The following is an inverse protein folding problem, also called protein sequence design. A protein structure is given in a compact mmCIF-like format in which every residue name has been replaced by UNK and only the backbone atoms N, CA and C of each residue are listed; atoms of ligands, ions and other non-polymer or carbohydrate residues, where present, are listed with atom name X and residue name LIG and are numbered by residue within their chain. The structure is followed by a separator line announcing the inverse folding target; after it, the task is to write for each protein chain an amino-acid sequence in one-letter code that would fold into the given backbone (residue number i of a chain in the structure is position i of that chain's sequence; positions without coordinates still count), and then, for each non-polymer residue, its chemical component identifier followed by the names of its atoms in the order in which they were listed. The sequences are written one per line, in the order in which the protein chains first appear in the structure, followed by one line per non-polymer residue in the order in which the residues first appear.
data_IF_520884733878
#
_entry.id   IF_520884733878
#
_cell.length_a   1.000
_cell.length_b   1.000
_cell.length_c   1.000
_cell.angle_alpha   90.00
_cell.angle_beta   90.00
_cell.angle_gamma   90.00
#
_symmetry.space_group_name_H-M   'P 1'
#
loop_
_entity.id
_entity.type
_entity.pdbx_description
1 polymer ?
#
# COMPACT_ATOMS: atom_id res chain seq x y z
N UNK A 1 -44.41 -19.58 48.90
CA UNK A 1 -44.27 -18.16 48.40
C UNK A 1 -42.83 -17.76 48.70
N UNK A 2 -41.90 -16.92 47.75
CA UNK A 2 -41.24 -15.69 48.29
C UNK A 2 -41.80 -14.80 48.54
N UNK A 3 -41.72 -13.80 49.73
CA UNK A 3 -41.91 -12.56 49.98
C UNK A 3 -41.90 -11.74 48.80
N UNK A 4 -43.14 -10.74 48.37
CA UNK A 4 -42.84 -9.38 47.16
C UNK A 4 -42.52 -8.20 48.11
N UNK A 5 -41.75 -8.09 49.13
CA UNK A 5 -40.93 -6.78 49.62
C UNK A 5 -39.70 -6.92 49.95
N UNK A 6 -38.80 -6.02 49.38
CA UNK A 6 -37.66 -5.64 50.70
C UNK A 6 -36.96 -6.18 50.89
N UNK A 7 -36.11 -6.92 51.98
CA UNK A 7 -35.65 -6.55 53.35
C UNK A 7 -35.52 -5.47 53.76
N UNK A 8 -35.37 -4.29 52.86
CA UNK A 8 -35.37 -2.73 53.39
C UNK A 8 -36.38 -2.06 53.28
N UNK A 9 -37.80 -3.25 53.21
CA UNK A 9 -39.06 -2.79 53.77
C UNK A 9 -39.78 -1.44 52.13
N UNK A 10 -38.59 -1.05 51.41
CA UNK A 10 -39.55 -0.59 50.20
C UNK A 10 -39.38 -1.45 49.21
N UNK A 11 -40.67 -0.74 48.20
CA UNK A 11 -41.40 -1.64 47.03
C UNK A 11 -40.24 -2.04 46.04
N UNK A 12 -40.66 -2.88 45.94
CA UNK A 12 -39.49 -3.89 44.69
C UNK A 12 -39.06 -3.63 43.49
N UNK A 13 -38.68 -2.74 43.16
CA UNK A 13 -38.38 -2.35 41.69
C UNK A 13 -38.19 -3.38 41.18
N UNK A 14 -38.74 -3.17 39.57
CA UNK A 14 -38.88 -4.26 38.83
C UNK A 14 -37.15 -3.69 38.21
N UNK A 15 -36.34 -4.62 38.32
CA UNK A 15 -35.36 -4.61 37.55
C UNK A 15 -35.53 -4.54 35.92
N UNK A 16 -35.34 -3.14 35.59
CA UNK A 16 -35.74 -3.19 33.72
C UNK A 16 -34.50 -4.31 33.29
N UNK A 17 -35.04 -5.20 32.44
CA UNK A 17 -33.86 -5.85 31.94
C UNK A 17 -32.57 -5.33 31.09
N UNK A 18 -31.52 -5.76 32.25
CA UNK A 18 -30.27 -5.10 31.52
C UNK A 18 -30.31 -4.68 30.27
N UNK A 19 -30.20 -3.95 29.55
CA UNK A 19 -30.01 -4.23 27.98
C UNK A 19 -28.92 -4.43 27.80
N UNK A 20 -29.14 -5.81 27.40
CA UNK A 20 -27.88 -6.33 27.07
C UNK A 20 -27.41 -5.64 25.89
N UNK A 21 -25.97 -6.05 25.98
CA UNK A 21 -25.15 -4.91 25.13
C UNK A 21 -25.29 -6.12 24.06
N UNK A 22 -25.38 -5.81 22.66
CA UNK A 22 -25.29 -6.69 21.05
C UNK A 22 -24.13 -7.12 21.28
N UNK A 23 -23.10 -7.18 21.88
CA UNK A 23 -21.39 -8.73 21.99
C UNK A 23 -21.93 -9.31 23.41
N UNK A 24 -22.90 -8.95 23.92
CA UNK A 24 -23.09 -9.96 25.06
C UNK A 24 -23.86 -10.94 24.49
N UNK A 25 -25.10 -10.54 23.82
CA UNK A 25 -26.22 -11.65 22.70
C UNK A 25 -24.82 -12.65 21.51
N UNK A 26 -24.03 -11.91 21.14
CA UNK A 26 -23.11 -12.39 19.94
C UNK A 26 -22.14 -12.72 20.61
N UNK A 27 -21.61 -12.77 22.31
CA UNK A 27 -20.86 -13.89 22.42
C UNK A 27 -21.42 -14.75 23.11
N UNK A 28 -22.88 -15.03 23.47
CA UNK A 28 -23.87 -16.09 24.37
C UNK A 28 -23.62 -17.35 22.54
N UNK A 29 -23.74 -16.26 21.34
CA UNK A 29 -24.21 -17.38 20.12
C UNK A 29 -22.81 -17.84 19.95
N UNK A 30 -22.04 -17.24 19.98
CA UNK A 30 -20.33 -17.75 19.56
C UNK A 30 -20.14 -19.03 20.69
N UNK A 31 -20.36 -18.73 22.00
CA UNK A 31 -20.06 -20.02 22.63
C UNK A 31 -20.87 -21.22 22.83
N UNK A 32 -22.20 -20.87 22.14
CA UNK A 32 -22.97 -22.06 21.65
C UNK A 32 -22.94 -22.77 20.64
N UNK A 33 -22.13 -22.27 19.70
CA UNK A 33 -21.61 -22.71 18.38
C UNK A 33 -20.31 -23.63 18.88
N UNK A 34 -19.75 -22.61 19.61
CA UNK A 34 -18.09 -22.90 20.00
C UNK A 34 -18.70 -25.01 20.59
N UNK A 35 -19.68 -24.82 21.56
CA UNK A 35 -20.31 -26.03 21.85
C UNK A 35 -20.91 -26.89 21.41
N UNK A 36 -21.43 -26.85 20.13
CA UNK A 36 -21.26 -27.84 19.27
C UNK A 36 -20.43 -28.36 18.28
N UNK A 37 -19.47 -27.56 18.31
CA UNK A 37 -18.18 -27.87 17.87
C UNK A 37 -17.53 -29.01 18.35
N UNK A 38 -17.15 -28.53 19.56
CA UNK A 38 -16.93 -29.47 20.57
C UNK A 38 -17.54 -30.85 20.86
N UNK A 39 -18.79 -30.69 20.95
CA UNK A 39 -19.77 -31.78 20.69
C UNK A 39 -20.09 -32.73 19.65
N UNK A 40 -19.48 -32.13 18.24
CA UNK A 40 -19.05 -32.70 17.04
C UNK A 40 -20.71 -32.53 16.22
N UNK A 41 -21.89 -31.86 16.36
CA UNK A 41 -23.03 -31.04 16.39
C UNK A 41 -22.74 -30.66 15.12
N UNK A 42 -21.48 -30.00 14.76
CA UNK A 42 -21.11 -29.12 13.65
C UNK A 42 -21.58 -29.68 12.41
N UNK A 43 -22.61 -29.62 11.40
CA UNK A 43 -22.75 -29.64 10.09
C UNK A 43 -21.72 -30.01 9.39
N UNK A 44 -20.83 -29.01 9.60
CA UNK A 44 -19.59 -29.51 8.46
C UNK A 44 -18.63 -29.85 9.15
N UNK A 45 -17.60 -30.44 8.55
CA UNK A 45 -16.67 -30.84 8.25
C UNK A 45 -15.36 -29.51 8.63
N UNK A 46 -14.76 -29.27 9.54
CA UNK A 46 -14.09 -27.62 9.79
C UNK A 46 -12.72 -28.37 9.52
N UNK A 47 -11.92 -28.72 8.39
CA UNK A 47 -10.70 -28.46 7.84
C UNK A 47 -9.87 -27.16 8.20
N UNK A 48 -8.45 -27.04 8.21
CA UNK A 48 -7.67 -26.26 8.05
C UNK A 48 -8.10 -25.15 6.71
N UNK A 49 -7.94 -24.02 6.46
CA UNK A 49 -8.35 -22.93 5.61
C UNK A 49 -9.62 -23.09 5.09
N UNK A 50 -10.98 -24.43 5.59
CA UNK A 50 -11.93 -24.05 5.13
C UNK A 50 -12.35 -23.08 5.00
N UNK A 51 -12.98 -22.34 6.57
CA UNK A 51 -13.37 -21.29 6.75
C UNK A 51 -13.32 -20.10 6.27
N UNK A 52 -11.70 -19.50 5.67
CA UNK A 52 -10.94 -18.40 4.92
C UNK A 52 -11.51 -18.71 3.78
N UNK A 53 -11.73 -19.98 3.22
CA UNK A 53 -11.88 -19.97 1.79
C UNK A 53 -13.43 -19.77 1.13
N UNK A 54 -14.06 -20.27 2.08
CA UNK A 54 -15.40 -19.93 1.75
C UNK A 54 -15.82 -18.60 2.22
N UNK A 55 -15.46 -18.30 3.37
CA UNK A 55 -15.79 -16.71 3.60
C UNK A 55 -15.09 -15.53 2.95
N UNK A 56 -13.77 -15.75 2.24
CA UNK A 56 -13.92 -15.19 0.83
C UNK A 56 -14.98 -15.09 -0.12
N UNK A 57 -15.29 -16.43 -0.72
CA UNK A 57 -16.17 -16.90 -1.65
C UNK A 57 -17.68 -16.18 -1.36
N UNK A 58 -18.23 -16.49 0.22
CA UNK A 58 -19.36 -15.38 0.08
C UNK A 58 -19.40 -13.86 0.07
N UNK A 59 -17.88 -13.36 0.72
CA UNK A 59 -17.86 -12.05 1.02
C UNK A 59 -17.93 -11.52 -0.09
N UNK A 60 -17.27 -11.71 -1.52
CA UNK A 60 -17.03 -11.79 -3.13
C UNK A 60 -18.31 -11.54 -3.70
N UNK A 61 -19.08 -12.82 -3.13
CA UNK A 61 -20.39 -12.71 -4.20
C UNK A 61 -21.77 -11.96 -3.19
N UNK A 62 -21.56 -11.88 -2.42
CA UNK A 62 -23.36 -11.80 -1.40
C UNK A 62 -23.15 -10.34 -0.60
N UNK A 63 -21.94 -10.02 -0.13
CA UNK A 63 -21.52 -8.69 0.28
C UNK A 63 -20.98 -7.74 -0.38
N UNK A 64 -19.95 -8.10 -1.12
CA UNK A 64 -18.60 -6.60 -1.77
C UNK A 64 -18.94 -7.16 -3.25
N UNK A 65 -20.15 -7.16 -4.45
CA UNK A 65 -19.52 -7.18 -5.69
C UNK A 65 -18.99 -6.67 -6.67
N UNK A 66 -18.52 -5.66 -5.53
CA UNK A 66 -17.98 -3.94 -6.37
C UNK A 66 -16.99 -3.58 -5.77
N UNK A 67 -15.70 -3.96 -4.71
CA UNK A 67 -15.36 -3.49 -4.05
C UNK A 67 -13.47 -4.25 -3.80
N UNK A 68 -12.80 -3.51 -3.76
CA UNK A 68 -11.57 -3.92 -3.81
C UNK A 68 -10.96 -4.51 -2.54
N UNK A 69 -11.53 -3.81 -1.41
CA UNK A 69 -11.24 -3.29 -0.32
C UNK A 69 -12.08 -4.80 0.92
N UNK A 70 -11.86 -5.63 0.87
CA UNK A 70 -12.27 -7.02 1.13
C UNK A 70 -11.89 -7.02 2.70
N UNK A 71 -10.60 -7.28 3.48
CA UNK A 71 -10.89 -6.77 4.36
C UNK A 71 -10.94 -5.75 5.56
N UNK A 72 -11.20 -4.42 5.08
CA UNK A 72 -11.76 -3.53 5.46
C UNK A 72 -13.37 -3.80 5.13
N UNK A 73 -13.82 -3.95 4.81
CA UNK A 73 -15.67 -4.64 4.95
C UNK A 73 -15.38 -5.68 5.60
N UNK A 74 -15.00 -6.92 5.77
CA UNK A 74 -15.34 -7.87 6.34
C UNK A 74 -14.74 -7.59 8.08
N UNK A 75 -13.71 -6.30 8.14
CA UNK A 75 -13.82 -5.58 9.90
C UNK A 75 -14.77 -5.18 9.90
N UNK A 76 -15.70 -4.19 9.24
CA UNK A 76 -17.26 -3.51 9.28
C UNK A 76 -18.26 -4.53 9.64
N UNK A 77 -18.02 -5.65 8.83
CA UNK A 77 -19.00 -6.73 9.02
C UNK A 77 -18.72 -7.54 10.20
N UNK A 78 -17.50 -7.81 10.95
CA UNK A 78 -17.27 -8.33 12.60
C UNK A 78 -17.82 -7.06 13.46
N UNK A 79 -17.45 -6.05 13.13
CA UNK A 79 -17.83 -5.03 14.27
C UNK A 79 -19.44 -4.70 13.88
N UNK A 80 -20.15 -5.01 13.31
CA UNK A 80 -21.49 -5.05 13.07
C UNK A 80 -22.13 -6.26 13.68
N UNK A 81 -21.39 -7.39 13.43
CA UNK A 81 -22.08 -8.57 14.06
C UNK A 81 -21.68 -8.98 15.45
N UNK A 82 -20.79 -8.91 16.06
CA UNK A 82 -20.18 -9.23 17.07
C UNK A 82 -20.08 -7.46 18.51
N UNK A 83 -20.04 -6.41 17.92
CA UNK A 83 -19.22 -5.18 18.39
C UNK A 83 -18.09 -4.84 18.85
N UNK A 84 -17.42 -3.86 18.88
CA UNK A 84 -16.43 -3.53 18.87
C UNK A 84 -15.59 -4.08 20.56
N UNK A 85 -16.21 -3.88 21.58
CA UNK A 85 -16.10 -4.70 22.87
C UNK A 85 -15.62 -6.29 22.65
N UNK A 86 -16.70 -6.69 21.86
CA UNK A 86 -16.99 -8.27 21.53
C UNK A 86 -15.69 -8.80 21.07
N UNK A 87 -15.04 -7.89 19.90
CA UNK A 87 -14.12 -7.92 19.29
C UNK A 87 -12.47 -7.73 19.87
N UNK A 88 -12.67 -7.15 21.40
CA UNK A 88 -11.68 -6.82 21.88
C UNK A 88 -11.63 -8.28 22.78
N UNK A 89 -12.37 -8.41 23.28
CA UNK A 89 -12.48 -9.95 24.25
C UNK A 89 -12.21 -10.56 23.26
N UNK A 90 -12.59 -11.13 22.24
CA UNK A 90 -12.10 -11.96 21.10
C UNK A 90 -10.52 -11.83 20.94
N UNK A 91 -9.93 -10.86 21.20
CA UNK A 91 -8.99 -10.60 20.17
C UNK A 91 -8.92 -10.69 18.79
N UNK A 92 -9.69 -10.29 18.51
CA UNK A 92 -9.72 -9.73 16.56
C UNK A 92 -9.89 -8.74 16.42
N UNK A 93 -8.30 -7.89 16.21
CA UNK A 93 -7.52 -7.22 15.18
C UNK A 93 -7.41 -7.28 13.86
N UNK A 94 -6.90 -6.26 13.35
CA UNK A 94 -6.61 -5.95 12.26
C UNK A 94 -5.61 -7.07 11.31
N UNK A 95 -4.75 -7.46 12.07
CA UNK A 95 -3.67 -8.96 11.60
C UNK A 95 -4.74 -9.96 11.68
N UNK A 96 -5.20 -10.22 12.83
CA UNK A 96 -6.65 -11.51 12.82
C UNK A 96 -7.35 -11.36 11.84
N UNK A 97 -8.08 -10.48 11.47
CA UNK A 97 -9.16 -10.48 10.44
C UNK A 97 -8.22 -10.92 9.02
N UNK A 98 -6.99 -10.29 8.63
CA UNK A 98 -6.17 -10.79 7.48
C UNK A 98 -5.90 -12.28 7.89
N UNK A 99 -5.33 -12.59 9.02
CA UNK A 99 -5.83 -14.26 8.94
C UNK A 99 -7.07 -15.17 8.90
N UNK A 100 -7.77 -14.94 9.14
CA UNK A 100 -9.19 -15.43 9.42
C UNK A 100 -9.65 -14.94 7.96
N UNK A 101 -9.16 -14.49 6.64
CA UNK A 101 -9.27 -13.72 5.58
C UNK A 101 -8.29 -15.11 4.71
N UNK A 102 -7.76 -15.34 5.22
CA UNK A 102 -6.17 -16.33 4.60
C UNK A 102 -5.63 -15.26 3.77
N UNK A 103 -5.23 -13.96 3.67
CA UNK A 103 -4.56 -13.17 2.89
C UNK A 103 -3.02 -13.29 3.17
N UNK A 104 -2.59 -14.49 4.48
CA UNK A 104 -1.26 -14.43 4.91
C UNK A 104 -0.88 -15.69 4.09
N UNK A 105 0.02 -15.39 2.88
CA UNK A 105 0.70 -16.70 2.12
C UNK A 105 1.30 -17.19 2.51
N UNK A 106 1.48 -17.39 3.92
CA UNK A 106 2.68 -18.53 4.98
C UNK A 106 1.90 -19.47 5.34
N UNK A 107 0.54 -19.99 5.08
CA UNK A 107 -0.65 -20.79 5.35
C UNK A 107 -0.45 -21.10 6.54
N UNK A 108 -0.27 -20.22 7.88
CA UNK A 108 -0.87 -19.82 9.28
C UNK A 108 -2.01 -19.69 9.46
N UNK A 109 -3.04 -20.24 8.74
CA UNK A 109 -4.41 -20.09 9.21
C UNK A 109 -4.73 -19.79 10.47
N UNK A 110 -5.64 -19.08 11.14
CA UNK A 110 -5.63 -19.16 12.01
C UNK A 110 -6.34 -20.50 12.77
N UNK A 111 -5.56 -20.93 13.88
CA UNK A 111 -6.19 -22.22 14.43
C UNK A 111 -6.71 -22.06 15.75
N UNK A 112 -7.07 -20.74 16.14
CA UNK A 112 -7.78 -20.35 17.27
C UNK A 112 -9.04 -20.69 16.93
N UNK A 113 -9.76 -21.76 18.01
CA UNK A 113 -11.15 -22.12 17.58
C UNK A 113 -12.11 -20.79 17.97
N UNK A 114 -12.25 -20.57 18.50
CA UNK A 114 -12.68 -19.61 19.25
C UNK A 114 -13.21 -18.48 18.32
N UNK A 115 -11.38 -17.99 17.56
CA UNK A 115 -12.09 -16.56 16.59
C UNK A 115 -12.65 -17.25 15.47
N UNK A 116 -12.75 -18.63 15.04
CA UNK A 116 -12.95 -19.01 13.82
C UNK A 116 -14.50 -19.12 14.12
N UNK A 117 -14.96 -19.82 15.26
CA UNK A 117 -16.60 -19.70 15.21
C UNK A 117 -16.91 -18.30 15.48
N UNK A 118 -16.39 -17.34 16.45
CA UNK A 118 -16.71 -15.65 16.02
C UNK A 118 -16.77 -15.48 14.55
N UNK A 119 -15.63 -15.75 13.63
CA UNK A 119 -15.79 -15.56 12.38
C UNK A 119 -16.80 -16.06 11.60
N UNK A 120 -16.90 -17.31 11.63
CA UNK A 120 -17.97 -18.59 11.31
C UNK A 120 -19.54 -17.46 11.21
N UNK A 121 -20.09 -17.25 12.60
CA UNK A 121 -21.24 -16.84 13.05
C UNK A 121 -21.37 -15.03 12.60
N UNK A 122 -20.32 -14.36 12.54
CA UNK A 122 -20.36 -13.10 11.88
C UNK A 122 -20.70 -12.97 10.23
N UNK A 123 -20.05 -14.44 9.37
CA UNK A 123 -20.30 -14.25 8.17
C UNK A 123 -21.43 -15.33 8.01
N UNK A 124 -21.84 -16.52 8.48
CA UNK A 124 -22.58 -17.64 7.87
C UNK A 124 -23.81 -17.22 8.57
N UNK A 125 -23.73 -16.79 9.79
CA UNK A 125 -24.75 -16.80 11.15
C UNK A 125 -24.57 -17.47 11.97
N UNK A 126 -24.38 -18.98 11.49
CA UNK A 126 -23.95 -20.16 12.13
C UNK A 126 -23.57 -21.18 11.66
N UNK A 127 -23.33 -22.51 11.70
CA UNK A 127 -22.74 -24.00 11.10
C UNK A 127 -23.47 -23.88 9.99
N UNK A 128 -24.70 -24.18 9.92
CA UNK A 128 -25.53 -24.32 8.74
C UNK A 128 -25.78 -23.80 7.54
N UNK A 129 -25.49 -21.85 8.17
CA UNK A 129 -24.93 -21.13 7.03
C UNK A 129 -23.92 -21.65 6.14
N UNK A 130 -22.50 -21.89 7.47
CA UNK A 130 -21.28 -22.82 6.53
C UNK A 130 -21.75 -23.46 5.38
N UNK A 131 -22.64 -24.64 6.05
CA UNK A 131 -22.93 -25.95 5.32
C UNK A 131 -23.30 -25.52 4.25
N UNK A 132 -23.97 -24.38 4.03
CA UNK A 132 -24.90 -24.23 2.73
C UNK A 132 -23.50 -23.48 1.38
N UNK A 133 -22.43 -22.65 2.21
CA UNK A 133 -21.66 -22.14 1.35
C UNK A 133 -20.93 -22.92 1.26
N UNK A 134 -20.42 -24.48 1.77
CA UNK A 134 -19.74 -25.79 1.57
C UNK A 134 -20.23 -26.43 0.37
N UNK A 135 -21.59 -26.80 0.63
CA UNK A 135 -22.52 -27.42 -0.22
C UNK A 135 -22.33 -26.77 -2.09
N UNK A 136 -22.67 -25.22 -1.85
CA UNK A 136 -22.66 -24.63 -2.90
C UNK A 136 -21.55 -24.86 -3.84
N UNK A 137 -20.52 -24.47 -3.48
CA UNK A 137 -18.92 -24.46 -4.09
C UNK A 137 -18.55 -26.30 -4.13
N UNK A 138 -19.37 -27.25 -3.63
CA UNK A 138 -19.20 -28.50 -3.80
C UNK A 138 -19.85 -29.04 -5.10
N UNK A 139 -21.51 -28.63 -5.39
CA UNK A 139 -22.44 -28.77 -6.08
C UNK A 139 -21.88 -28.66 -7.86
N UNK A 140 -21.07 -27.00 -7.68
CA UNK A 140 -20.69 -26.65 -9.14
C UNK A 140 -19.55 -25.34 -8.49
N UNK A 141 -18.07 -26.05 -8.99
CA UNK A 141 -16.88 -25.27 -8.58
C UNK A 141 -16.58 -24.10 -9.11
N UNK A 142 -16.83 -24.54 -11.03
CA UNK A 142 -16.63 -23.41 -11.99
C UNK A 142 -17.57 -22.19 -11.86
N UNK A 143 -19.13 -22.55 -11.30
CA UNK A 143 -19.87 -21.36 -11.27
C UNK A 143 -19.52 -20.54 -10.06
N UNK A 144 -18.82 -22.02 -8.79
CA UNK A 144 -18.73 -20.99 -7.47
C UNK A 144 -17.72 -19.78 -8.00
N UNK A 145 -16.61 -20.20 -8.50
CA UNK A 145 -15.45 -19.74 -8.78
C UNK A 145 -15.65 -18.29 -9.95
N UNK A 146 -16.15 -18.38 -10.78
CA UNK A 146 -16.59 -17.15 -11.74
C UNK A 146 -17.65 -16.44 -10.91
N UNK A 147 -18.55 -16.67 -9.88
CA UNK A 147 -19.01 -15.52 -9.34
C UNK A 147 -18.44 -15.34 -8.07
N UNK A 148 -17.69 -15.33 -7.98
CA UNK A 148 -16.50 -14.95 -6.56
C UNK A 148 -15.39 -14.12 -7.28
N UNK A 149 -15.30 -14.28 -8.75
CA UNK A 149 -14.45 -13.27 -9.45
C UNK A 149 -14.68 -12.06 -9.40
N UNK A 150 -14.28 -11.20 -8.66
CA UNK A 150 -14.30 -9.70 -8.83
C UNK A 150 -14.22 -8.93 -10.68
N UNK A 151 -15.29 -8.64 -11.18
CA UNK A 151 -15.31 -7.95 -12.04
C UNK A 151 -15.68 -6.24 -12.42
N UNK A 152 -14.32 -6.20 -13.16
CA UNK A 152 -14.24 -4.48 -13.15
C UNK A 152 -15.45 -3.94 -13.75
N UNK A 153 -16.28 -3.34 -13.40
CA UNK A 153 -17.33 -2.02 -13.58
C UNK A 153 -17.10 -1.76 -14.72
N UNK A 154 -15.98 -1.23 -14.81
CA UNK A 154 -14.94 -0.71 -16.52
C UNK A 154 -13.32 -1.68 -16.68
N UNK A 155 -13.71 -2.33 -17.65
CA UNK A 155 -12.53 -2.67 -18.24
C UNK A 155 -11.71 -1.24 -18.86
N UNK A 156 -10.51 -0.39 -18.00
CA UNK A 156 -10.22 0.36 -18.69
C UNK A 156 -9.37 -0.31 -19.89
N UNK A 157 -9.98 -0.28 -21.06
CA UNK A 157 -9.13 -0.22 -22.33
C UNK A 157 -7.75 0.32 -22.08
N UNK A 158 -6.36 -0.19 -21.79
CA UNK A 158 -5.09 0.59 -21.80
C UNK A 158 -4.81 1.16 -23.18
N UNK A 159 -5.47 2.07 -23.45
CA UNK A 159 -5.12 3.24 -24.11
C UNK A 159 -3.43 3.41 -24.17
N UNK A 160 -2.61 3.19 -24.72
CA UNK A 160 -1.18 3.34 -25.27
C UNK A 160 -1.04 4.86 -25.16
N UNK A 161 -1.06 5.25 -23.99
CA UNK A 161 -1.26 6.56 -23.82
C UNK A 161 -0.31 7.42 -24.57
N UNK A 162 -1.25 8.22 -25.02
CA UNK A 162 -0.81 9.62 -25.89
C UNK A 162 1.08 9.55 -26.48
N UNK A 163 1.86 9.23 -25.45
CA UNK A 163 3.87 9.21 -25.62
C UNK A 163 3.55 8.04 -26.26
N UNK A 164 3.14 7.08 -26.53
CA UNK A 164 3.42 5.65 -27.59
C UNK A 164 2.83 6.24 -28.54
N UNK A 165 1.29 7.14 -28.71
CA UNK A 165 1.11 7.11 -30.33
C UNK A 165 1.55 8.31 -31.14
N UNK A 166 2.58 9.01 -30.24
CA UNK A 166 3.47 10.06 -30.78
C UNK A 166 5.02 9.35 -31.45
N UNK A 167 5.57 8.31 -30.83
CA UNK A 167 6.63 7.42 -30.78
C UNK A 167 5.74 6.73 -32.06
N UNK A 168 4.74 6.07 -32.31
CA UNK A 168 4.74 5.79 -33.83
C UNK A 168 4.50 6.53 -34.86
N UNK A 169 3.77 7.85 -34.66
CA UNK A 169 3.58 8.52 -35.46
C UNK A 169 5.20 9.11 -36.58
N UNK A 170 6.15 9.18 -35.38
CA UNK A 170 7.23 9.11 -35.51
C UNK A 170 7.84 8.10 -36.39
N UNK A 171 8.17 6.77 -36.33
CA UNK A 171 8.53 5.96 -36.69
C UNK A 171 7.67 5.61 -37.89
N UNK A 172 6.77 6.11 -38.59
CA UNK A 172 6.16 6.64 -39.83
C UNK A 172 6.76 7.31 -41.02
N UNK A 173 7.62 8.48 -40.25
CA UNK A 173 8.15 8.90 -40.99
C UNK A 173 9.60 8.65 -41.53
N UNK A 174 9.46 8.91 -43.13
CA UNK A 174 10.80 8.80 -44.12
C UNK A 174 11.90 9.57 -43.71
N UNK A 175 13.23 8.82 -43.93
CA UNK A 175 14.42 9.68 -43.89
C UNK A 175 14.65 11.06 -44.32
N UNK A 176 13.98 11.46 -45.39
CA UNK A 176 14.21 12.36 -46.08
C UNK A 176 13.28 13.55 -44.85
N UNK A 177 12.09 13.41 -44.15
CA UNK A 177 11.33 13.63 -42.91
C UNK A 177 11.84 13.81 -42.21
N UNK A 178 12.88 12.88 -41.46
CA UNK A 178 13.62 12.85 -40.42
C UNK A 178 14.84 13.61 -40.22
N UNK A 179 15.20 13.79 -41.37
CA UNK A 179 16.04 14.58 -41.59
C UNK A 179 15.97 16.35 -41.55
N UNK A 180 14.83 16.89 -42.09
CA UNK A 180 14.30 18.15 -42.23
C UNK A 180 13.83 18.03 -40.68
N UNK A 181 13.03 17.06 -40.06
CA UNK A 181 12.37 17.48 -38.60
C UNK A 181 13.59 17.41 -37.77
N UNK A 182 14.65 17.05 -37.84
CA UNK A 182 16.22 16.60 -37.23
C UNK A 182 16.27 18.41 -37.24
N UNK A 183 16.58 19.20 -38.01
CA UNK A 183 17.02 20.05 -38.23
C UNK A 183 16.35 21.17 -37.54
N UNK A 184 14.95 21.61 -37.87
CA UNK A 184 13.95 21.97 -37.24
C UNK A 184 13.93 22.17 -35.51
N UNK A 185 13.74 20.86 -35.40
CA UNK A 185 14.07 20.42 -33.74
C UNK A 185 15.29 20.88 -33.08
N UNK A 186 16.92 20.49 -33.98
CA UNK A 186 18.22 20.92 -33.05
C UNK A 186 18.37 22.47 -33.57
N UNK A 187 17.37 23.69 -34.73
CA UNK A 187 17.61 24.95 -34.72
C UNK A 187 16.83 25.36 -33.80
N UNK A 188 15.23 25.14 -33.29
CA UNK A 188 13.94 25.48 -32.52
C UNK A 188 14.76 25.49 -30.95
N UNK A 189 15.10 24.26 -30.34
CA UNK A 189 16.18 23.58 -29.29
C UNK A 189 17.45 24.60 -28.59
N UNK A 190 17.93 24.94 -29.93
CA UNK A 190 19.53 25.66 -29.97
C UNK A 190 19.47 26.98 -29.70
N UNK A 191 17.93 27.65 -30.55
CA UNK A 191 18.06 29.11 -30.34
C UNK A 191 16.88 29.51 -28.72
N UNK A 192 16.02 28.36 -28.34
CA UNK A 192 15.84 28.42 -26.98
C UNK A 192 16.68 28.28 -25.88
N UNK A 193 17.71 27.54 -25.66
CA UNK A 193 18.96 27.79 -25.27
C UNK A 193 20.16 28.60 -25.28
N UNK A 194 19.91 29.83 -26.74
CA UNK A 194 20.61 30.77 -26.74
C UNK A 194 19.92 32.01 -25.72
N UNK A 195 18.48 32.04 -25.75
CA UNK A 195 18.03 32.85 -25.22
C UNK A 195 17.56 32.37 -23.75
N UNK A 196 17.53 31.04 -23.08
CA UNK A 196 17.45 31.07 -22.05
C UNK A 196 18.78 29.68 -21.27
N UNK A 197 19.63 30.51 -21.44
CA UNK A 197 20.47 29.06 -20.85
C UNK A 197 20.46 27.92 -19.90
N UNK A 198 19.55 28.37 -18.99
CA UNK A 198 19.03 27.40 -17.81
C UNK A 198 17.53 26.79 -18.31
N UNK A 199 17.52 26.48 -19.17
CA UNK A 199 16.00 25.63 -19.56
C UNK A 199 16.34 24.77 -19.13
N UNK A 200 15.00 23.85 -18.59
CA UNK A 200 14.84 22.37 -18.07
C UNK A 200 14.21 21.71 -19.13
N UNK A 201 14.21 20.79 -19.41
CA UNK A 201 13.52 19.82 -20.67
C UNK A 201 12.11 19.67 -20.31
N UNK A 202 11.45 19.89 -19.09
CA UNK A 202 9.96 20.25 -18.78
C UNK A 202 9.55 21.30 -18.71
N UNK A 203 10.58 22.87 -19.05
CA UNK A 203 9.71 23.68 -19.20
C UNK A 203 10.08 24.12 -20.51
N UNK A 204 11.27 23.22 -21.44
CA UNK A 204 11.08 23.28 -22.49
C UNK A 204 9.67 23.04 -22.96
N UNK A 205 9.30 21.42 -22.66
CA UNK A 205 7.73 21.23 -23.36
C UNK A 205 6.72 21.92 -23.33
N UNK A 206 6.82 22.85 -22.20
CA UNK A 206 5.31 23.60 -21.97
C UNK A 206 5.71 24.49 -22.79
N UNK A 207 6.54 25.03 -23.52
CA UNK A 207 6.94 26.26 -24.50
C UNK A 207 6.00 26.04 -25.96
N UNK A 208 5.18 27.14 -26.45
CA UNK A 208 5.10 27.26 -27.66
C UNK A 208 5.74 26.65 -28.37
N UNK A 209 5.49 25.27 -29.50
CA UNK A 209 5.81 24.77 -30.10
C UNK A 209 6.52 23.27 -29.75
N UNK A 210 7.53 23.69 -28.10
CA UNK A 210 8.58 22.80 -28.00
C UNK A 210 8.27 21.33 -27.37
N UNK A 211 6.64 21.52 -27.11
CA UNK A 211 6.57 20.00 -27.39
C UNK A 211 6.72 19.03 -28.44
N UNK A 212 6.72 19.11 -29.52
CA UNK A 212 6.99 19.01 -30.85
C UNK A 212 8.13 18.19 -30.87
N UNK A 213 9.12 19.73 -30.89
CA UNK A 213 10.66 19.39 -30.80
C UNK A 213 11.27 18.67 -29.70
N UNK A 214 10.85 18.85 -28.37
CA UNK A 214 11.03 17.97 -27.55
C UNK A 214 10.98 16.15 -27.95
N UNK A 215 10.07 16.18 -28.00
CA UNK A 215 9.77 14.35 -28.29
C UNK A 215 10.35 13.54 -29.58
N UNK A 216 10.22 14.77 -30.82
CA UNK A 216 11.39 14.00 -31.70
C UNK A 216 13.09 14.40 -30.76
N UNK A 217 12.82 14.81 -30.27
CA UNK A 217 14.50 15.03 -30.03
C UNK A 217 14.62 13.97 -28.71
N UNK A 218 14.01 13.62 -28.26
CA UNK A 218 13.88 12.10 -27.23
C UNK A 218 14.11 10.88 -27.77
N UNK A 219 12.79 10.89 -28.94
CA UNK A 219 12.72 9.86 -29.23
C UNK A 219 13.76 9.21 -31.05
N UNK A 220 14.11 10.19 -31.74
CA UNK A 220 14.91 10.07 -32.64
C UNK A 220 16.11 10.44 -32.67
N UNK A 221 16.61 11.54 -31.75
CA UNK A 221 18.10 12.08 -31.91
C UNK A 221 18.44 12.49 -29.95
N UNK A 222 18.33 11.49 -29.59
CA UNK A 222 18.83 11.42 -28.25
C UNK A 222 20.14 11.77 -27.60
N UNK A 223 20.71 11.15 -28.82
CA UNK A 223 22.33 10.96 -28.69
C UNK A 223 22.71 12.77 -28.34
N UNK A 224 22.15 13.41 -29.40
CA UNK A 224 22.33 14.67 -29.83
C UNK A 224 21.23 15.17 -28.86
N UNK A 225 20.32 15.17 -28.54
CA UNK A 225 19.61 15.95 -26.96
C UNK A 225 19.74 15.72 -25.89
N UNK A 226 20.80 14.31 -25.67
CA UNK A 226 21.32 14.51 -24.43
C UNK A 226 22.90 15.07 -23.80
N UNK A 227 23.47 15.48 -25.30
CA UNK A 227 24.81 16.23 -24.94
C UNK A 227 24.22 17.56 -25.18
N UNK A 228 23.40 18.32 -25.37
CA UNK A 228 22.87 19.42 -26.02
C UNK A 228 21.74 19.88 -24.80
N UNK A 229 21.48 19.28 -24.32
CA UNK A 229 20.19 19.10 -22.96
C UNK A 229 20.37 17.87 -21.87
N UNK A 230 21.62 17.74 -21.55
CA UNK A 230 21.92 16.74 -20.29
C UNK A 230 20.70 16.88 -19.32
N UNK A 231 19.92 15.40 -18.98
CA UNK A 231 19.05 14.79 -18.65
C UNK A 231 19.91 15.20 -17.01
N UNK A 232 19.35 16.56 -16.40
CA UNK A 232 20.46 16.94 -15.15
C UNK A 232 20.39 15.83 -14.24
N UNK A 233 21.30 15.33 -13.99
CA UNK A 233 21.65 14.57 -12.70
C UNK A 233 21.22 14.85 -11.73
N UNK A 234 20.83 13.89 -10.21
CA UNK A 234 20.62 14.39 -8.97
C UNK A 234 21.42 15.69 -8.64
N UNK A 235 22.94 15.32 -8.86
CA UNK A 235 23.72 16.39 -8.30
C UNK A 235 24.13 17.80 -9.13
N UNK A 236 23.68 17.83 -10.24
CA UNK A 236 23.57 18.73 -11.59
C UNK A 236 21.97 19.65 -10.78
N UNK A 237 20.90 19.05 -10.23
CA UNK A 237 19.96 19.61 -9.63
C UNK A 237 20.30 20.32 -8.19
N UNK A 238 21.11 19.53 -7.60
CA UNK A 238 21.57 20.01 -6.03
C UNK A 238 22.26 21.11 -6.30
N UNK A 239 23.68 21.20 -6.92
CA UNK A 239 24.29 22.59 -7.39
C UNK A 239 23.39 23.60 -8.08
N UNK A 240 22.73 23.32 -9.25
CA UNK A 240 21.21 24.78 -9.62
C UNK A 240 20.52 24.98 -8.42
N UNK A 241 19.81 23.99 -7.33
CA UNK A 241 19.51 24.32 -6.58
C UNK A 241 20.35 25.42 -5.31
N UNK A 242 21.23 24.81 -5.24
CA UNK A 242 22.26 25.67 -4.27
C UNK A 242 22.71 26.84 -4.80
N UNK A 243 22.70 27.41 -6.13
CA UNK A 243 22.98 28.29 -6.65
C UNK A 243 22.41 28.98 -6.70
N UNK A 244 20.44 28.69 -6.80
CA UNK A 244 19.32 29.48 -6.82
C UNK A 244 18.94 29.61 -5.09
N UNK A 245 19.51 29.17 -4.67
CA UNK A 245 19.40 29.66 -2.92
C UNK A 245 20.35 30.63 -2.54
N UNK A 246 21.58 30.45 -2.92
CA UNK A 246 22.70 31.60 -2.52
C UNK A 246 22.44 32.70 -3.34
N UNK A 247 21.38 32.79 -4.43
CA UNK A 247 20.95 34.19 -4.96
C UNK A 247 19.72 34.84 -4.14
N UNK A 248 18.83 33.93 -3.35
CA UNK A 248 17.60 34.51 -2.67
C UNK A 248 18.08 34.19 -0.85
N UNK A 249 18.87 35.65 -0.72
CA UNK A 249 19.02 35.72 0.65
C UNK A 249 17.62 35.83 1.44
N UNK A 250 16.50 35.07 2.02
CA UNK A 250 15.65 34.93 2.42
C UNK A 250 16.00 34.32 3.77
N UNK A 251 16.30 35.45 5.03
CA UNK A 251 16.61 34.54 6.11
C UNK A 251 15.27 33.28 6.63
N UNK A 252 15.37 32.13 6.87
CA UNK A 252 14.25 31.45 7.00
C UNK A 252 13.67 31.48 8.13
N UNK A 253 12.29 31.94 8.38
CA UNK A 253 11.68 32.22 9.91
C UNK A 253 11.80 31.27 10.56
N UNK A 254 11.58 31.60 12.18
CA UNK A 254 11.47 30.52 13.25
C UNK A 254 10.86 29.20 13.22
N UNK A 255 9.53 29.45 12.30
CA UNK A 255 8.44 28.17 12.00
C UNK A 255 9.07 27.10 11.08
N UNK A 256 9.89 27.92 9.83
CA UNK A 256 10.44 27.03 8.82
C UNK A 256 11.47 26.00 9.52
N UNK A 257 12.41 26.72 10.30
CA UNK A 257 13.43 26.11 10.84
C UNK A 257 12.93 24.99 11.55
N UNK A 258 11.62 25.28 12.57
CA UNK A 258 11.06 24.12 13.45
C UNK A 258 11.29 22.83 12.82
N UNK A 259 9.93 23.62 11.67
CA UNK A 259 9.30 22.49 11.43
C UNK A 259 10.59 21.43 10.07
N UNK A 260 11.41 22.20 9.72
CA UNK A 260 12.87 21.50 8.43
C UNK A 260 13.43 20.48 10.08
N UNK A 261 13.68 20.86 11.75
CA UNK A 261 13.88 20.03 12.07
C UNK A 261 12.61 18.83 12.45
N UNK A 262 11.49 19.26 12.63
CA UNK A 262 10.64 17.93 12.74
C UNK A 262 10.48 17.02 11.40
N UNK A 263 11.21 17.61 10.44
CA UNK A 263 11.05 17.02 9.06
C UNK A 263 12.25 16.05 9.45
N UNK A 264 13.35 16.26 9.71
CA UNK A 264 15.12 15.44 9.96
C UNK A 264 14.50 14.26 11.19
N UNK A 265 13.91 14.92 12.34
CA UNK A 265 13.68 13.99 13.47
C UNK A 265 12.82 12.75 13.19
N UNK A 266 11.31 13.25 12.91
CA UNK A 266 10.96 11.96 11.80
C UNK A 266 11.40 11.06 10.84
N UNK A 267 12.49 11.48 9.83
CA UNK A 267 13.39 10.94 9.05
C UNK A 267 14.00 9.76 9.64
N UNK A 268 14.61 9.94 10.85
CA UNK A 268 15.53 9.61 11.85
C UNK A 268 14.60 8.44 12.53
N UNK A 269 13.76 8.67 13.07
CA UNK A 269 12.54 7.71 13.77
C UNK A 269 11.76 6.62 12.79
N UNK A 270 11.74 6.96 11.35
CA UNK A 270 11.30 5.97 10.39
C UNK A 270 12.45 4.97 9.81
N UNK A 271 13.69 6.02 9.76
CA UNK A 271 14.54 4.93 10.10
C UNK A 271 14.77 3.72 10.47
N UNK A 272 14.86 4.09 12.36
CA UNK A 272 15.09 3.55 13.51
C UNK A 272 13.75 2.45 13.58
N UNK A 273 12.20 2.45 13.32
CA UNK A 273 11.43 2.17 13.62
C UNK A 273 10.71 1.19 11.92
N UNK A 274 11.11 1.54 11.16
CA UNK A 274 10.17 0.74 10.03
C UNK A 274 11.79 1.34 8.85
N UNK A 275 12.71 0.23 8.70
CA UNK A 275 13.71 0.36 8.31
C UNK A 275 14.00 -0.28 6.81
N UNK A 276 12.38 -0.61 6.37
CA UNK A 276 12.18 -1.18 5.38
C UNK A 276 10.72 -0.74 4.37
N UNK A 277 10.81 0.44 4.80
CA UNK A 277 9.09 1.25 4.02
C UNK A 277 9.65 2.39 3.91
N UNK A 278 9.42 2.38 2.33
CA UNK A 278 9.85 3.90 1.79
C UNK A 278 9.35 5.38 2.71
N UNK A 279 10.88 5.53 2.24
CA UNK A 279 10.65 7.64 3.34
C UNK A 279 9.43 8.19 2.14
N UNK A 280 8.52 8.71 2.21
CA UNK A 280 7.67 9.46 1.19
C UNK A 280 7.45 10.76 1.92
N UNK A 281 7.02 12.00 1.15
CA UNK A 281 7.04 13.11 1.15
C UNK A 281 5.52 13.19 2.63
N UNK A 282 4.52 12.35 2.51
CA UNK A 282 3.28 12.40 2.97
C UNK A 282 3.58 11.71 4.40
N UNK A 283 4.74 10.84 4.69
CA UNK A 283 5.26 9.95 5.83
C UNK A 283 6.21 11.01 6.59
N UNK A 284 6.64 12.29 6.37
CA UNK A 284 7.50 13.23 6.87
C UNK A 284 6.58 14.24 7.20
N UNK A 285 5.82 14.74 6.44
CA UNK A 285 4.07 15.49 6.36
C UNK A 285 3.29 15.14 7.83
N UNK A 286 3.66 14.00 7.85
CA UNK A 286 1.82 13.51 8.75
C UNK A 286 1.71 14.02 9.86
N UNK A 287 0.51 14.11 10.60
CA UNK A 287 0.60 15.16 11.44
C UNK A 287 0.86 16.17 11.50
N UNK A 288 0.72 17.06 10.28
CA UNK A 288 1.61 18.62 10.58
C UNK A 288 0.23 19.14 10.43
N UNK A 289 0.39 20.48 10.89
CA UNK A 289 -1.39 21.54 10.34
C UNK A 289 -1.77 22.13 9.10
N UNK A 290 -0.57 22.04 8.21
CA UNK A 290 -0.87 22.05 6.81
C UNK A 290 -0.77 20.31 6.08
N UNK A 291 -0.65 19.21 6.48
CA UNK A 291 -0.75 18.38 5.82
C UNK A 291 -1.70 18.00 4.57
N UNK A 292 -2.98 18.74 4.72
CA UNK A 292 -3.56 18.63 3.50
C UNK A 292 -3.92 19.83 2.33
N UNK A 293 -2.91 20.73 2.94
CA UNK A 293 -3.05 22.19 1.78
C UNK A 293 -1.94 21.85 1.11
N UNK A 294 -2.05 21.54 -0.25
CA UNK A 294 -0.91 21.44 -1.37
C UNK A 294 -0.02 22.36 -1.74
N UNK A 295 1.00 21.81 -1.75
CA UNK A 295 1.95 22.48 -2.17
C UNK A 295 2.48 23.78 -1.06
N UNK A 296 2.38 23.42 0.20
CA UNK A 296 2.45 24.69 1.32
C UNK A 296 3.68 24.14 1.62
N UNK A 297 4.05 23.32 1.96
CA UNK A 297 5.62 22.92 1.72
C UNK A 297 6.55 23.01 1.07
N UNK A 298 5.96 23.71 0.37
CA UNK A 298 6.91 24.20 -1.58
C UNK A 298 6.85 25.55 -1.59
N UNK A 299 6.40 26.28 -0.69
CA UNK A 299 6.60 27.64 -0.64
C UNK A 299 7.49 28.01 0.25
N UNK A 300 8.44 27.43 1.30
CA UNK A 300 9.44 27.21 2.23
C UNK A 300 10.29 26.40 1.34
N UNK A 301 11.49 27.13 1.03
CA UNK A 301 12.85 26.87 0.56
C UNK A 301 13.63 25.81 1.76
N UNK A 302 13.32 26.21 2.69
CA UNK A 302 14.38 25.56 3.94
C UNK A 302 13.41 24.41 4.30
N UNK A 303 12.06 24.19 4.45
CA UNK A 303 11.18 22.68 4.37
C UNK A 303 11.04 22.05 3.26
N UNK A 304 11.70 22.31 2.08
CA UNK A 304 11.26 22.35 0.71
C UNK A 304 12.78 21.35 0.46
N UNK A 305 13.87 22.01 1.09
CA UNK A 305 15.35 21.36 0.91
C UNK A 305 15.42 20.23 2.35
N UNK A 306 14.46 20.08 3.55
CA UNK A 306 14.96 18.89 4.48
C UNK A 306 13.83 17.80 3.95
N UNK A 307 12.77 18.60 3.55
CA UNK A 307 12.05 17.03 2.27
C UNK A 307 13.10 16.69 1.02
N UNK A 308 13.26 17.40 0.37
CA UNK A 308 14.47 17.21 -0.76
C UNK A 308 15.70 15.67 0.01
N UNK A 309 15.59 16.42 0.84
CA UNK A 309 17.02 15.39 1.24
C UNK A 309 16.33 14.21 2.22
N UNK A 310 15.26 14.04 2.88
CA UNK A 310 14.84 12.87 3.46
C UNK A 310 13.83 11.78 3.06
N UNK A 311 13.48 12.15 1.97
CA UNK A 311 12.33 11.72 1.15
C UNK A 311 13.41 10.54 -0.23
N UNK A 312 12.79 9.52 -0.31
CA UNK A 312 13.71 8.34 -1.07
C UNK A 312 13.48 8.57 -1.82
N UNK A 313 14.65 8.54 -2.76
CA UNK A 313 14.71 8.03 -4.33
C UNK A 313 14.69 6.68 -4.56
N UNK A 314 13.79 5.90 -5.41
CA UNK A 314 13.47 4.59 -5.85
C UNK A 314 14.73 4.08 -5.87
N UNK A 315 16.46 4.45 -6.07
CA UNK A 315 17.41 3.17 -5.61
C UNK A 315 17.88 3.70 -4.54
N UNK A 316 17.79 5.10 -3.47
CA UNK A 316 18.27 5.02 -2.18
C UNK A 316 17.38 3.87 -1.60
N UNK A 317 15.86 3.97 -1.46
CA UNK A 317 15.10 3.18 -1.25
C UNK A 317 15.78 1.73 -1.34
N UNK A 318 15.80 1.04 -2.31
CA UNK A 318 16.25 -0.06 -2.60
C UNK A 318 17.69 -0.47 -2.58
N UNK A 319 18.21 0.37 -2.39
CA UNK A 319 19.82 0.15 -1.76
C UNK A 319 19.59 0.13 -0.21
N UNK A 320 19.00 1.01 0.51
CA UNK A 320 18.63 1.02 1.58
C UNK A 320 18.23 -0.83 2.94
N UNK A 321 17.12 -1.52 1.81
CA UNK A 321 16.84 -2.52 1.68
C UNK A 321 17.82 -3.41 1.78
N UNK A 322 18.22 -3.62 0.86
CA UNK A 322 19.19 -4.41 0.12
C UNK A 322 20.27 -4.18 1.49
N UNK A 323 20.71 -3.07 1.78
CA UNK A 323 21.87 -3.17 3.15
C UNK A 323 20.89 -3.71 4.23
N UNK A 324 20.15 -3.43 4.47
CA UNK A 324 19.52 -4.18 5.67
C UNK A 324 19.35 -5.48 6.16
N UNK A 325 18.97 -5.94 4.53
CA UNK A 325 18.55 -7.58 3.76
C UNK A 325 19.57 -7.74 4.52
N UNK A 326 21.23 -7.80 4.04
CA UNK A 326 22.35 -8.32 4.09
C UNK A 326 22.89 -8.62 4.94
N UNK A 327 22.69 -7.40 6.21
CA UNK A 327 23.20 -7.38 7.80
C UNK A 327 22.30 -8.43 8.32
N UNK A 328 20.85 -8.31 8.79
CA UNK A 328 20.35 -9.27 8.99
C UNK A 328 19.87 -10.78 8.75
N UNK A 329 20.55 -11.20 7.00
CA UNK A 329 20.96 -12.57 6.75
C UNK A 329 22.47 -12.62 7.49
N UNK A 330 23.41 -12.07 7.61
CA UNK A 330 24.69 -12.41 7.55
C UNK A 330 25.01 -12.40 9.60
N UNK A 331 23.66 -11.94 10.28
CA UNK A 331 23.46 -12.05 11.82
C UNK A 331 23.25 -13.30 12.09
N UNK A 332 22.27 -14.38 11.34
CA UNK A 332 22.24 -15.25 11.35
C UNK A 332 22.79 -16.38 10.38
N UNK A 333 23.93 -16.35 9.23
CA UNK A 333 24.19 -16.88 7.97
C UNK A 333 25.41 -15.85 7.61
N UNK A 334 26.37 -16.34 7.79
CA UNK A 334 27.81 -15.22 7.51
C UNK A 334 27.82 -15.40 5.78
N UNK A 335 27.87 -16.75 5.29
CA UNK A 335 28.04 -16.99 3.77
C UNK A 335 26.90 -17.18 2.91
N UNK A 336 25.54 -16.23 3.54
CA UNK A 336 24.03 -17.25 2.65
C UNK A 336 24.17 -15.74 1.65
N UNK A 337 23.79 -16.02 0.18
CA UNK A 337 23.69 -15.47 -0.57
C UNK A 337 23.29 -14.70 -0.57
N UNK A 338 22.02 -14.36 0.16
CA UNK A 338 21.14 -13.07 0.53
C UNK A 338 21.92 -12.21 1.41
N UNK A 339 22.84 -12.37 1.95
CA UNK A 339 23.69 -11.71 3.09
C UNK A 339 24.86 -10.98 1.89
N UNK A 340 25.13 -11.21 0.94
CA UNK A 340 25.92 -10.63 -0.05
C UNK A 340 25.83 -9.86 -1.05
N UNK A 341 25.64 -7.90 -0.62
CA UNK A 341 25.49 -7.07 -1.61
C UNK A 341 25.62 -7.56 -2.75
N UNK A 342 27.10 -8.17 -3.48
CA UNK A 342 27.00 -8.59 -5.07
C UNK A 342 26.00 -9.67 -5.41
N UNK A 343 25.27 -9.99 -4.44
CA UNK A 343 24.10 -11.32 -4.90
C UNK A 343 23.21 -9.94 -5.86
N UNK A 344 22.85 -9.06 -5.29
CA UNK A 344 22.07 -8.03 -5.85
C UNK A 344 22.42 -7.05 -7.29
N UNK A 345 23.90 -6.91 -7.22
CA UNK A 345 24.55 -6.59 -8.47
C UNK A 345 24.08 -6.68 -9.53
N UNK A 346 23.76 -6.03 -11.35
CA UNK A 346 23.71 -6.70 -12.58
C UNK A 346 21.89 -6.99 -12.22
N UNK A 347 21.57 -6.93 -11.42
CA UNK A 347 20.03 -7.90 -11.64
C UNK A 347 19.28 -5.99 -12.17
N UNK A 348 18.35 -6.83 -12.33
CA UNK A 348 16.97 -5.30 -13.18
C UNK A 348 16.19 -5.30 -11.79
N UNK A 349 15.57 -4.16 -12.11
CA UNK A 349 14.75 -3.79 -10.95
C UNK A 349 13.81 -4.73 -9.85
N UNK A 350 13.27 -5.55 -11.28
CA UNK A 350 11.91 -6.41 -10.69
C UNK A 350 12.83 -7.94 -10.08
N UNK A 351 13.94 -8.21 -11.02
CA UNK A 351 14.56 -9.28 -9.73
C UNK A 351 15.20 -8.89 -8.68
N UNK A 352 15.74 -7.54 -8.45
CA UNK A 352 16.06 -7.08 -6.81
C UNK A 352 15.07 -7.19 -6.02
N UNK A 353 13.75 -6.69 -6.68
CA UNK A 353 12.65 -6.74 -5.70
C UNK A 353 12.51 -8.27 -5.55
N UNK A 354 12.03 -9.38 -6.08
CA UNK A 354 11.88 -10.43 -6.35
C UNK A 354 13.03 -11.06 -5.45
N UNK A 355 13.95 -10.97 -5.34
CA UNK A 355 15.31 -11.44 -4.59
C UNK A 355 14.88 -10.75 -3.56
N UNK A 356 14.80 -9.60 -2.87
CA UNK A 356 14.55 -8.85 -1.60
C UNK A 356 13.17 -9.73 -0.63
N UNK A 357 12.66 -9.57 -1.43
CA UNK A 357 11.28 -10.94 -1.19
C UNK A 357 11.47 -12.07 -0.71
N UNK A 358 12.14 -12.80 -1.28
CA UNK A 358 12.79 -13.89 -1.31
C UNK A 358 13.83 -13.96 0.22
N UNK A 359 14.61 -13.18 0.41
CA UNK A 359 15.38 -12.93 1.15
C UNK A 359 14.64 -12.54 2.76
N UNK A 360 13.87 -11.72 2.64
CA UNK A 360 12.59 -11.14 3.68
C UNK A 360 11.89 -12.87 4.35
N UNK A 361 11.37 -13.56 3.28
CA UNK A 361 11.08 -14.93 3.35
C UNK A 361 11.87 -15.58 4.23
N UNK A 362 13.03 -15.82 3.78
CA UNK A 362 14.26 -16.38 4.02
C UNK A 362 14.31 -15.81 5.89
N UNK A 363 14.54 -14.91 6.02
CA UNK A 363 14.89 -14.52 7.43
C UNK A 363 13.52 -14.66 8.31
N UNK A 364 12.19 -14.30 8.25
CA UNK A 364 10.87 -14.56 8.63
C UNK A 364 11.31 -16.05 9.01
N UNK A 365 11.74 -17.03 8.70
CA UNK A 365 11.81 -18.29 8.77
C UNK A 365 13.32 -18.90 9.69
N UNK A 366 14.31 -17.89 10.00
CA UNK A 366 15.45 -18.18 10.61
C UNK A 366 15.90 -17.38 11.71
N UNK A 367 15.30 -16.11 11.78
CA UNK A 367 14.89 -15.12 12.72
C UNK A 367 14.38 -15.02 14.17
N UNK A 368 14.20 -16.39 14.00
CA UNK A 368 13.47 -17.10 15.80
C UNK A 368 14.64 -17.17 16.61
#
# INVERSE_FOLDING_TARGET
MPAKRCLCGKALQRIVKPRRQKSEDALLAIDSMAVDLLQGKCVAAIEPGLIPMHARGYMQRTVLPERVHVRKETTALLDNAIGSEGLQLLNIGGSTVSRLLGELHDGQYLINPRQNTAFAYAVFGDWQGLKEEVDLRRNDVEAYLASSTYVPKRVREVESGRTGEISKRLDLLNDEQLAVRRQEARAFIEKVLAEHPSITRRKLIKMKGGKRHFYFAFYKDSDWFSRVMPARTPSQRKALAALQLSKQAHEPSKEEIQMANRIYARCDQLLRTKPLERITRARLLNNTRNESVKGWAEKSPTVREALDVCVDSPEEYTERRIGYVCEKVREISLFHPYGSKNSYRGLSERHVKFRLNKAMKWLRKHSR
#
